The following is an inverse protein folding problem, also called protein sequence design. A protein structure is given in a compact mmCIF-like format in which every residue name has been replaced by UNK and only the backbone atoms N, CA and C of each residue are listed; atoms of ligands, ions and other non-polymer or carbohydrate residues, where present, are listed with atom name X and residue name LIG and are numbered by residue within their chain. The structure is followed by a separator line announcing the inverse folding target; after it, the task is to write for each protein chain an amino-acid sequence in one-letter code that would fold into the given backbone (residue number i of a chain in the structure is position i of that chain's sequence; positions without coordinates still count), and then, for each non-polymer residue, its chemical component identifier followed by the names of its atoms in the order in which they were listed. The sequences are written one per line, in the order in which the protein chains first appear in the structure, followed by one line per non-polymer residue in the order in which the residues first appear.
data_IF_496370941814
#
_entry.id   IF_496370941814
#
_cell.length_a   1.000
_cell.length_b   1.000
_cell.length_c   1.000
_cell.angle_alpha   90.00
_cell.angle_beta   90.00
_cell.angle_gamma   90.00
#
_symmetry.space_group_name_H-M   'P 1'
#
loop_
_entity.id
_entity.type
_entity.pdbx_description
1 polymer ?
#
# COMPACT_ATOMS: atom_id res chain seq x y z
N UNK A 1 -27.37 3.19 -11.88
CA UNK A 1 -27.16 4.14 -10.93
C UNK A 1 -26.11 4.35 -10.17
N UNK A 2 -25.22 5.22 -10.72
CA UNK A 2 -24.42 5.58 -10.04
C UNK A 2 -24.07 5.75 -8.80
N UNK A 3 -23.78 4.95 -7.56
CA UNK A 3 -24.53 5.75 -6.34
C UNK A 3 -23.14 6.42 -5.73
N UNK A 4 -23.48 7.69 -4.93
CA UNK A 4 -22.15 8.77 -4.49
C UNK A 4 -22.64 8.29 -3.26
N UNK A 5 -20.58 7.95 -2.87
CA UNK A 5 -20.01 7.71 -1.38
C UNK A 5 -21.28 8.45 -0.28
N UNK A 6 -22.03 9.47 -0.33
CA UNK A 6 -23.09 9.66 0.24
C UNK A 6 -24.47 8.66 -0.03
N UNK A 7 -24.33 7.72 -0.61
CA UNK A 7 -25.80 7.15 -0.50
C UNK A 7 -25.50 5.47 0.09
N UNK A 8 -24.17 5.54 0.54
CA UNK A 8 -23.69 4.03 0.75
C UNK A 8 -24.19 3.99 2.11
N UNK A 9 -25.13 2.62 2.53
CA UNK A 9 -25.63 2.02 3.61
C UNK A 9 -24.41 2.72 4.79
N UNK A 10 -24.98 2.69 5.86
CA UNK A 10 -23.81 2.95 7.23
C UNK A 10 -22.77 2.02 7.21
N UNK A 11 -23.63 0.51 7.14
CA UNK A 11 -22.62 -0.90 7.26
C UNK A 11 -21.25 -0.90 6.30
N UNK A 12 -21.94 -0.81 5.34
CA UNK A 12 -20.79 -0.78 4.07
C UNK A 12 -19.61 0.33 4.18
N UNK A 13 -20.20 1.41 4.60
CA UNK A 13 -19.58 2.54 5.13
C UNK A 13 -18.40 2.23 6.19
N UNK A 14 -18.60 1.68 6.95
CA UNK A 14 -18.16 1.32 8.68
C UNK A 14 -16.83 0.09 7.57
N UNK A 15 -17.50 -0.51 7.48
CA UNK A 15 -15.95 -1.68 7.06
C UNK A 15 -14.97 -1.58 5.80
N UNK A 16 -15.85 -0.58 4.71
CA UNK A 16 -15.03 -0.05 3.73
C UNK A 16 -13.96 0.66 4.46
N UNK A 17 -14.50 1.61 5.51
CA UNK A 17 -13.62 2.96 6.23
C UNK A 17 -12.27 1.29 7.02
N UNK A 18 -12.64 0.69 7.20
CA UNK A 18 -11.78 -0.36 7.90
C UNK A 18 -10.61 -0.97 6.94
N UNK A 19 -11.06 -1.67 5.88
CA UNK A 19 -10.48 -2.16 4.65
C UNK A 19 -9.61 -1.05 4.62
N UNK A 20 -10.03 0.43 4.05
CA UNK A 20 -8.81 1.42 3.46
C UNK A 20 -7.90 1.86 4.65
N UNK A 21 -8.53 1.79 6.11
CA UNK A 21 -7.23 2.10 7.19
C UNK A 21 -6.07 0.64 6.90
N UNK A 22 -6.93 -0.07 7.03
CA UNK A 22 -6.02 -1.28 6.27
C UNK A 22 -4.88 -1.33 5.74
N UNK A 23 -5.28 -0.96 4.07
CA UNK A 23 -4.33 -0.50 2.72
C UNK A 23 -3.44 0.28 3.46
N UNK A 24 -3.77 1.86 4.05
CA UNK A 24 -3.15 2.79 4.64
C UNK A 24 -2.31 2.54 5.50
N UNK A 25 -2.35 1.42 6.80
CA UNK A 25 -1.54 0.84 7.70
C UNK A 25 0.00 0.45 6.78
N UNK A 26 -0.46 -0.72 5.63
CA UNK A 26 0.07 -1.74 5.14
C UNK A 26 1.23 -0.41 4.19
N UNK A 27 0.38 0.26 3.09
CA UNK A 27 1.36 1.26 3.01
C UNK A 27 2.62 1.78 3.80
N UNK A 28 1.85 2.70 4.61
CA UNK A 28 2.64 2.89 5.48
C UNK A 28 4.05 2.47 5.51
N UNK A 29 3.41 1.11 6.53
CA UNK A 29 5.04 0.15 6.86
C UNK A 29 5.91 -0.07 5.37
N UNK A 30 5.32 -0.30 4.23
CA UNK A 30 6.23 -0.73 2.93
C UNK A 30 6.62 0.72 2.57
N UNK A 31 6.11 1.81 2.89
CA UNK A 31 7.07 2.79 2.46
C UNK A 31 7.98 3.23 3.42
N UNK A 32 7.88 2.99 4.61
CA UNK A 32 9.38 3.19 5.45
C UNK A 32 10.27 1.63 5.42
N UNK A 33 9.88 0.81 4.98
CA UNK A 33 10.92 -0.42 4.24
C UNK A 33 11.55 0.02 3.21
N UNK A 34 10.77 0.56 2.14
CA UNK A 34 11.15 0.91 0.96
C UNK A 34 12.55 2.13 1.72
N UNK A 35 12.46 2.87 2.27
CA UNK A 35 13.30 4.32 2.52
C UNK A 35 13.94 3.64 3.78
N UNK A 36 14.04 2.57 4.43
CA UNK A 36 15.18 1.68 4.97
C UNK A 36 16.13 1.36 4.21
N UNK A 37 15.34 0.45 3.23
CA UNK A 37 16.45 -0.28 1.75
C UNK A 37 16.98 1.03 1.36
N UNK A 38 16.77 1.83 1.02
CA UNK A 38 17.05 3.12 0.26
C UNK A 38 18.37 3.41 0.61
N UNK A 39 18.06 3.47 2.18
CA UNK A 39 19.23 4.46 2.89
C UNK A 39 20.47 2.84 3.04
N UNK A 40 20.16 1.92 3.30
CA UNK A 40 21.04 0.78 3.91
C UNK A 40 21.60 -0.48 2.65
N UNK A 41 21.17 0.00 1.25
CA UNK A 41 21.25 -1.36 0.56
C UNK A 41 23.24 -1.58 0.23
N UNK A 42 23.53 -1.99 -0.60
CA UNK A 42 24.55 -2.14 -0.58
C UNK A 42 24.78 -3.31 -2.34
N UNK A 43 26.44 -2.98 -2.76
CA UNK A 43 26.95 -4.06 -3.79
C UNK A 43 26.68 -3.69 -5.04
N UNK A 44 27.08 -4.13 -5.83
CA UNK A 44 26.94 -4.05 -6.86
C UNK A 44 26.27 -3.17 -7.96
N UNK A 45 24.77 -3.61 -7.39
CA UNK A 45 23.32 -3.23 -7.96
C UNK A 45 23.20 -1.93 -7.18
N UNK A 46 24.13 -1.16 -6.32
CA UNK A 46 23.71 -0.24 -5.64
C UNK A 46 23.10 0.90 -5.68
N UNK A 47 23.35 1.48 -7.14
CA UNK A 47 23.45 2.35 -7.51
C UNK A 47 21.07 2.34 -8.33
N UNK A 48 21.13 1.56 -8.81
CA UNK A 48 19.77 0.94 -9.59
C UNK A 48 18.91 0.77 -8.05
N UNK A 49 19.14 -0.25 -7.40
CA UNK A 49 18.25 -0.28 -6.48
C UNK A 49 18.16 0.86 -5.25
N UNK A 50 19.42 1.58 -5.24
CA UNK A 50 19.11 2.67 -4.73
C UNK A 50 17.55 4.19 -5.37
N UNK A 51 17.97 4.05 -6.24
CA UNK A 51 17.19 4.58 -7.12
C UNK A 51 15.24 3.54 -7.38
N UNK A 52 15.27 3.14 -7.32
CA UNK A 52 14.12 1.89 -7.37
C UNK A 52 13.39 2.22 -5.86
N UNK A 53 13.84 2.04 -4.66
CA UNK A 53 13.82 2.08 -3.58
C UNK A 53 13.16 3.53 -3.03
N UNK A 54 13.50 4.60 -3.53
CA UNK A 54 13.46 5.88 -3.81
C UNK A 54 12.18 5.86 -4.12
N UNK A 55 12.17 5.44 -5.65
CA UNK A 55 10.37 5.43 -6.67
C UNK A 55 9.44 5.02 -5.63
N UNK A 56 9.82 3.85 -5.01
CA UNK A 56 8.39 3.24 -4.23
C UNK A 56 8.53 3.80 -3.20
N UNK A 57 9.24 4.60 -2.26
CA UNK A 57 9.17 5.13 -1.10
C UNK A 57 7.67 6.59 -1.45
N UNK A 58 8.28 7.01 -2.69
CA UNK A 58 7.84 8.57 -3.04
C UNK A 58 6.43 8.23 -3.39
N UNK A 59 6.18 7.48 -4.77
CA UNK A 59 4.82 6.70 -4.95
C UNK A 59 4.03 6.31 -3.90
N UNK A 60 4.46 5.75 -2.65
CA UNK A 60 3.71 5.21 -1.60
C UNK A 60 3.36 6.11 -0.84
N UNK A 61 4.27 7.32 -0.56
CA UNK A 61 3.46 8.28 0.17
C UNK A 61 2.90 9.17 -0.47
N UNK A 62 2.90 8.98 -1.33
CA UNK A 62 1.20 9.71 -1.94
C UNK A 62 0.05 9.00 -2.03
N UNK A 63 0.55 7.70 -2.11
CA UNK A 63 -1.06 6.79 -2.69
C UNK A 63 -1.41 6.88 -1.37
N UNK A 64 -0.56 6.57 -0.27
CA UNK A 64 -1.13 6.38 1.11
C UNK A 64 -1.71 7.95 1.20
N UNK A 65 -1.52 8.78 0.99
CA UNK A 65 -2.30 9.99 1.23
C UNK A 65 -3.64 9.90 0.74
N UNK A 66 -3.71 9.64 -0.65
CA UNK A 66 -4.89 9.29 -1.10
C UNK A 66 -5.92 8.71 -0.70
N UNK A 67 -5.58 7.30 -0.27
CA UNK A 67 -6.06 6.22 0.46
C UNK A 67 -7.08 7.17 1.52
N UNK A 68 -6.23 7.34 2.32
CA UNK A 68 -6.28 8.15 3.58
C UNK A 68 -7.79 9.01 3.58
N UNK A 69 -7.32 10.12 2.48
CA UNK A 69 -8.22 11.16 2.23
C UNK A 69 -9.76 10.08 1.21
N UNK A 70 -9.64 9.65 0.95
CA UNK A 70 -10.97 9.20 0.57
C UNK A 70 -11.76 8.10 2.28
N UNK A 71 -10.76 7.64 2.74
CA UNK A 71 -11.36 7.48 4.05
C UNK A 71 -12.60 9.01 4.55
N UNK A 72 -11.65 10.09 4.49
CA UNK A 72 -12.54 11.36 4.61
C UNK A 72 -13.50 11.53 4.13
N UNK A 73 -13.35 11.45 2.65
CA UNK A 73 -14.36 11.76 1.79
C UNK A 73 -15.96 10.42 2.09
N UNK A 74 -15.31 9.54 2.44
CA UNK A 74 -16.76 8.85 2.76
C UNK A 74 -17.27 8.58 4.34
N UNK A 75 -16.99 9.29 4.89
CA UNK A 75 -17.13 9.74 6.35
C UNK A 75 -16.26 9.30 7.96
N UNK A 76 -15.36 8.36 7.07
CA UNK A 76 -14.59 7.70 7.98
C UNK A 76 -14.04 8.63 8.95
N UNK A 77 -12.94 8.01 9.80
CA UNK A 77 -11.70 8.52 10.40
C UNK A 77 -10.32 8.26 9.98
N UNK A 78 -9.52 8.62 9.28
CA UNK A 78 -8.02 8.53 8.79
C UNK A 78 -7.35 7.99 9.99
N UNK A 79 -6.76 6.98 10.35
CA UNK A 79 -6.25 6.08 11.29
C UNK A 79 -3.96 7.04 11.17
N UNK A 80 -3.74 8.16 11.93
CA UNK A 80 -2.54 8.29 11.83
C UNK A 80 -1.19 7.99 12.45
N UNK A 81 -1.78 7.07 13.55
CA UNK A 81 -0.52 6.95 14.40
C UNK A 81 0.37 5.67 14.58
N UNK A 82 1.56 5.90 14.42
CA UNK A 82 2.58 4.67 13.63
C UNK A 82 2.72 3.62 14.31
N UNK A 83 2.00 3.87 15.44
CA UNK A 83 1.71 2.29 16.73
C UNK A 83 0.64 1.94 16.00
N UNK A 84 -0.44 1.87 15.65
CA UNK A 84 -1.69 1.53 15.38
C UNK A 84 -1.25 0.89 13.36
N UNK A 85 -0.98 1.59 12.79
CA UNK A 85 0.01 1.28 11.57
C UNK A 85 0.42 0.08 11.81
N UNK A 86 1.70 0.05 12.55
CA UNK A 86 2.64 -1.29 13.01
C UNK A 86 2.01 -2.29 13.21
N UNK A 87 0.64 -1.90 14.28
CA UNK A 87 -0.40 -3.50 14.59
C UNK A 87 -0.97 -3.90 13.86
N UNK A 88 -1.40 -2.97 13.22
CA UNK A 88 -2.61 -3.32 12.05
C UNK A 88 -2.21 -3.80 10.77
N UNK A 89 -0.53 -3.84 10.55
CA UNK A 89 0.00 -3.85 8.69
C UNK A 89 -0.08 -5.64 9.27
N UNK A 90 0.00 -6.27 8.21
CA UNK A 90 0.31 -7.36 7.51
C UNK A 90 1.78 -7.55 7.02
N UNK A 91 2.11 -6.49 6.02
CA UNK A 91 3.27 -6.08 6.16
C UNK A 91 4.15 -5.75 7.06
N UNK A 92 5.18 -6.90 7.34
CA UNK A 92 6.36 -7.19 9.06
C UNK A 92 6.94 -6.17 8.85
N UNK A 93 7.70 -5.31 9.71
CA UNK A 93 9.27 -4.68 9.64
C UNK A 93 10.21 -5.62 9.44
N UNK A 94 11.12 -4.95 8.54
CA UNK A 94 12.50 -5.27 8.80
C UNK A 94 13.53 -4.78 8.88
N UNK A 95 14.76 -5.50 9.33
CA UNK A 95 15.84 -4.81 10.21
C UNK A 95 16.59 -4.64 8.37
N UNK A 96 17.77 -3.32 8.23
CA UNK A 96 18.42 -3.25 7.09
C UNK A 96 19.72 -3.44 7.79
N UNK A 97 19.85 -4.00 7.90
CA UNK A 97 21.25 -4.81 7.72
C UNK A 97 21.08 -6.47 7.05
N UNK A 98 20.43 -6.78 5.67
CA UNK A 98 20.39 -7.25 5.05
C UNK A 98 21.14 -7.59 3.86
N UNK A 99 21.26 -8.46 2.95
CA UNK A 99 21.69 -8.78 1.67
C UNK A 99 20.83 -8.08 0.82
N UNK A 100 21.00 -7.04 -0.54
CA UNK A 100 19.96 -6.84 -1.51
C UNK A 100 19.17 -7.38 -1.73
N UNK A 101 19.03 -9.44 -2.12
CA UNK A 101 18.82 -9.90 -2.70
C UNK A 101 17.23 -10.29 -1.62
N UNK A 102 17.79 -9.70 -0.33
CA UNK A 102 16.61 -9.97 0.43
C UNK A 102 15.76 -9.28 1.13
N UNK A 103 16.35 -7.83 0.87
CA UNK A 103 15.77 -6.39 0.82
C UNK A 103 14.69 -6.24 -0.59
N UNK A 104 15.03 -6.96 -1.84
CA UNK A 104 14.51 -6.81 -3.22
C UNK A 104 13.33 -8.11 -2.38
N UNK A 105 13.57 -9.10 -1.84
CA UNK A 105 12.72 -10.07 -2.04
C UNK A 105 11.21 -9.69 -0.39
N UNK A 106 11.62 -9.06 0.06
CA UNK A 106 10.88 -8.72 1.51
C UNK A 106 10.06 -7.63 0.63
N UNK A 107 10.73 -6.43 0.05
CA UNK A 107 10.21 -5.24 -0.28
C UNK A 107 8.74 -5.64 -1.64
N UNK A 108 9.06 -7.13 -2.28
CA UNK A 108 8.01 -7.46 -3.32
C UNK A 108 7.23 -8.45 -2.49
N UNK A 109 7.53 -8.97 -1.41
CA UNK A 109 6.24 -9.56 -0.93
C UNK A 109 5.53 -8.59 -0.42
N UNK A 110 6.05 -7.64 0.53
CA UNK A 110 4.96 -6.35 0.86
C UNK A 110 4.12 -5.83 -0.17
N UNK A 111 4.61 -5.77 -1.29
CA UNK A 111 3.74 -5.27 -2.87
C UNK A 111 2.84 -6.30 -3.32
N UNK A 112 3.47 -7.16 -2.59
CA UNK A 112 2.15 -7.99 -2.91
C UNK A 112 0.97 -8.44 -1.88
N UNK A 113 1.54 -8.08 -0.61
CA UNK A 113 0.68 -7.83 0.53
C UNK A 113 -0.53 -6.75 0.58
N UNK A 114 0.17 -5.66 -0.17
CA UNK A 114 -1.02 -4.14 -0.11
C UNK A 114 -1.28 -4.37 -1.33
N UNK A 115 -1.14 -5.42 -2.87
CA UNK A 115 -2.06 -5.73 -3.66
C UNK A 115 -2.96 -6.53 -3.38
N UNK A 116 -2.88 -7.28 -2.52
CA UNK A 116 -4.17 -8.34 -2.14
C UNK A 116 -4.91 -7.53 -1.28
N UNK A 117 -4.43 -7.05 -0.13
CA UNK A 117 -5.86 -5.91 0.50
C UNK A 117 -6.24 -4.94 -0.46
N UNK A 118 -5.68 -4.00 -1.10
CA UNK A 118 -6.26 -3.30 -1.94
C UNK A 118 -7.64 -4.02 -2.90
N UNK A 119 -6.94 -5.53 -3.12
CA UNK A 119 -8.04 -6.02 -4.34
C UNK A 119 -9.24 -6.44 -3.73
N UNK A 120 -9.12 -7.01 -2.51
CA UNK A 120 -10.14 -7.14 -2.03
C UNK A 120 -11.12 -6.01 -1.36
N UNK A 121 -10.35 -4.91 -0.79
CA UNK A 121 -10.84 -3.90 -0.98
C UNK A 121 -12.30 -2.85 -1.99
N UNK A 122 -11.11 -3.43 -2.99
CA UNK A 122 -11.90 -2.89 -4.35
C UNK A 122 -13.08 -3.81 -4.57
N UNK A 123 -13.11 -4.75 -4.61
CA UNK A 123 -14.05 -5.60 -4.46
C UNK A 123 -15.15 -5.45 -4.04
N UNK A 124 -15.12 -5.40 -2.41
CA UNK A 124 -16.03 -4.60 -1.32
C UNK A 124 -16.54 -3.40 -1.74
N UNK A 125 -15.83 -2.18 -2.53
CA UNK A 125 -16.61 -0.90 -2.70
C UNK A 125 -17.00 -1.50 -4.14
N UNK A 126 -16.53 -2.09 -5.17
CA UNK A 126 -18.03 -2.59 -6.31
C UNK A 126 -19.48 -3.17 -5.78
N UNK A 127 -19.00 -4.19 -4.73
CA UNK A 127 -20.44 -4.88 -4.53
C UNK A 127 -20.70 -3.32 -3.84
N UNK A 128 -20.70 -2.83 -3.06
CA UNK A 128 -21.50 -1.95 -2.31
C UNK A 128 -21.97 -0.83 -3.18
N UNK A 129 -21.30 -0.96 -4.33
CA UNK A 129 -21.79 0.44 -5.57
C UNK A 129 -20.76 1.88 -5.65
N UNK A 130 -19.92 1.76 -4.98
CA UNK A 130 -18.87 2.76 -4.75
C UNK A 130 -17.78 3.15 -5.69
N UNK A 131 -18.17 2.95 -6.77
CA UNK A 131 -17.36 3.28 -8.31
C UNK A 131 -15.65 4.18 -8.02
N UNK A 132 -16.53 4.92 -7.46
CA UNK A 132 -14.69 6.29 -7.31
C UNK A 132 -13.88 5.34 -5.77
N UNK A 133 -14.37 4.54 -4.71
CA UNK A 133 -13.96 3.95 -4.18
C UNK A 133 -12.98 2.83 -4.90
N UNK A 134 -14.12 2.02 -5.34
CA UNK A 134 -13.37 0.91 -6.79
C UNK A 134 -12.00 1.19 -7.67
N UNK A 135 -12.58 2.41 -8.26
CA UNK A 135 -11.69 3.09 -9.17
C UNK A 135 -10.54 2.97 -8.71
N UNK A 136 -10.58 4.12 -7.43
CA UNK A 136 -9.13 4.64 -6.68
C UNK A 136 -8.20 3.23 -6.39
N UNK A 137 -8.69 2.13 -5.82
CA UNK A 137 -8.11 1.08 -5.30
C UNK A 137 -7.76 0.11 -6.40
N UNK A 138 -8.02 0.06 -7.88
CA UNK A 138 -7.71 -0.78 -8.50
C UNK A 138 -6.81 -0.23 -9.59
N UNK A 139 -6.67 1.63 -9.35
CA UNK A 139 -5.31 1.84 -9.89
C UNK A 139 -3.61 1.96 -8.86
N UNK A 140 -4.14 2.00 -7.41
CA UNK A 140 -3.09 1.54 -6.46
C UNK A 140 -2.91 0.04 -6.52
N UNK A 141 -3.92 -1.00 -6.85
CA UNK A 141 -3.21 -1.94 -7.15
C UNK A 141 -2.23 -2.57 -8.14
N UNK A 142 -2.46 -2.01 -8.96
CA UNK A 142 -1.88 -1.87 -10.71
C UNK A 142 -0.58 -1.50 -10.00
N UNK A 143 0.16 -0.49 -9.72
CA UNK A 143 1.31 0.15 -9.12
C UNK A 143 1.87 -1.26 -7.99
N UNK A 144 1.26 -1.52 -6.93
CA UNK A 144 2.15 -2.24 -6.40
C UNK A 144 2.30 -3.50 -7.04
N UNK A 145 1.23 -3.79 -7.83
CA UNK A 145 1.98 -5.49 -9.16
C UNK A 145 2.98 -5.04 -9.81
N UNK A 146 2.90 -3.92 -10.22
CA UNK A 146 3.56 -3.32 -11.66
C UNK A 146 5.36 -3.32 -10.09
N UNK A 147 5.23 -2.43 -8.90
CA UNK A 147 6.40 -2.82 -8.39
C UNK A 147 7.26 -3.89 -8.20
N UNK A 148 6.03 -4.91 -7.91
CA UNK A 148 6.31 -6.38 -7.22
C UNK A 148 7.07 -7.45 -8.80
N UNK A 149 6.33 -6.75 -9.58
CA UNK A 149 6.97 -7.50 -10.86
C UNK A 149 8.42 -7.15 -11.47
N UNK A 150 8.74 -5.51 -11.29
CA UNK A 150 9.83 -5.24 -10.87
C UNK A 150 11.28 -5.72 -10.40
N UNK A 151 10.73 -5.68 -8.90
CA UNK A 151 11.76 -6.05 -7.85
C UNK A 151 11.78 -8.11 -8.37
N UNK A 152 10.85 -8.27 -8.68
CA UNK A 152 10.82 -9.81 -8.40
C UNK A 152 12.06 -9.87 -9.88
N UNK A 153 12.34 -9.51 -11.05
CA UNK A 153 12.86 -9.29 -12.14
C UNK A 153 14.23 -9.24 -11.93
N UNK A 154 15.22 -9.32 -10.52
CA UNK A 154 15.82 -8.45 -10.24
C UNK A 154 16.47 -9.76 -9.46
N UNK A 155 15.46 -10.91 -9.34
CA UNK A 155 15.75 -12.07 -8.68
C UNK A 155 16.01 -12.86 -9.82
N UNK A 156 15.38 -12.80 -10.59
CA UNK A 156 15.40 -14.00 -11.71
C UNK A 156 16.68 -14.72 -12.84
#
# INVERSE_FOLDING_TARGET
MVQSAQSLSTDVKAELVEMLNQAVAETVVTTMLAQNFHWNVKGMAFGPLHELFQEIYEDHFTGQDEVAERVKAIGGHAEGRLSEHVARSKVPEQDGHQSAEQMIKHLSDAQKTVAATLAGAAAYADEGGDVATHDLLIGRQLVHEKFAWILDSHLA
#
